data_IF_868345667315
#
_entry.id   IF_868345667315
#
_cell.length_a   1.000
_cell.length_b   1.000
_cell.length_c   1.000
_cell.angle_alpha   90.00
_cell.angle_beta   90.00
_cell.angle_gamma   90.00
#
_symmetry.space_group_name_H-M   'P 1'
#
loop_
_entity.id
_entity.type
_entity.pdbx_description
1 polymer ?
#
# COMPACT_ATOMS: atom_id res chain seq x y z
N UNK A 1 33.10 23.52 47.80
CA UNK A 1 33.07 22.39 47.35
C UNK A 1 32.74 23.03 46.05
N UNK A 2 33.05 22.88 44.88
CA UNK A 2 31.82 23.30 43.50
C UNK A 2 31.65 22.24 42.93
N UNK A 3 30.36 22.20 42.36
CA UNK A 3 29.71 21.02 41.71
C UNK A 3 29.83 21.32 40.52
N UNK A 4 30.72 20.60 39.62
CA UNK A 4 30.96 21.01 37.97
C UNK A 4 29.60 20.56 37.56
N UNK A 5 28.83 21.25 36.70
CA UNK A 5 27.97 20.25 35.48
C UNK A 5 28.46 20.54 33.81
N UNK A 6 28.18 19.02 33.84
CA UNK A 6 29.02 19.03 32.48
C UNK A 6 27.83 19.23 31.60
N UNK A 7 28.52 19.86 30.28
CA UNK A 7 27.64 20.95 29.18
C UNK A 7 26.61 20.14 28.57
N UNK A 8 25.32 20.68 28.35
CA UNK A 8 24.61 19.83 27.57
C UNK A 8 24.84 20.30 25.70
N UNK A 9 25.38 19.27 25.41
CA UNK A 9 25.86 19.08 24.10
C UNK A 9 24.42 19.24 22.89
N UNK A 10 24.06 20.17 21.90
CA UNK A 10 22.96 20.13 21.36
C UNK A 10 23.20 19.28 20.62
N UNK A 11 22.28 17.87 20.65
CA UNK A 11 22.32 16.87 19.45
C UNK A 11 21.23 17.53 18.18
N UNK A 12 22.26 17.18 17.39
CA UNK A 12 22.30 17.77 15.82
C UNK A 12 20.73 17.24 15.05
N UNK A 13 19.83 17.80 14.89
CA UNK A 13 18.40 17.21 14.50
C UNK A 13 18.98 16.08 13.16
N UNK A 14 18.60 14.96 13.09
CA UNK A 14 18.65 14.03 12.05
C UNK A 14 18.04 14.04 10.70
N UNK A 15 18.10 14.20 9.87
CA UNK A 15 17.38 14.63 8.54
C UNK A 15 16.90 13.17 8.68
N UNK A 16 15.20 13.05 8.52
CA UNK A 16 14.00 12.30 8.45
C UNK A 16 14.35 11.52 7.33
N UNK A 17 13.79 10.18 6.44
CA UNK A 17 13.48 10.14 4.93
C UNK A 17 12.48 10.61 4.65
N UNK A 18 12.68 11.45 3.74
CA UNK A 18 10.65 11.99 3.23
C UNK A 18 10.35 10.98 2.69
N UNK A 19 9.43 10.86 3.44
CA UNK A 19 8.19 9.74 3.17
C UNK A 19 7.55 9.81 1.78
N UNK A 20 8.04 9.60 0.91
CA UNK A 20 7.13 9.40 -0.18
C UNK A 20 5.47 9.45 -0.32
N UNK A 21 5.06 10.70 0.17
CA UNK A 21 3.27 10.58 0.52
C UNK A 21 3.32 10.08 -1.29
N UNK A 22 2.30 9.10 -0.91
CA UNK A 22 1.34 8.16 -1.93
C UNK A 22 0.33 9.26 -2.83
N UNK A 23 0.52 9.70 -3.61
CA UNK A 23 -0.78 10.98 -3.96
C UNK A 23 -1.48 10.41 -3.80
N UNK A 24 -2.64 10.90 -3.72
CA UNK A 24 -4.40 11.01 -2.87
C UNK A 24 -4.80 10.60 -4.17
N UNK A 25 -5.75 9.44 -3.58
CA UNK A 25 -6.47 8.59 -4.20
C UNK A 25 -8.08 10.20 -3.91
N UNK A 26 -9.03 9.82 -5.34
CA UNK A 26 -9.99 10.32 -5.22
C UNK A 26 -10.52 9.42 -4.57
N UNK A 27 -11.62 9.58 -3.79
CA UNK A 27 -12.25 9.28 -2.53
C UNK A 27 -13.62 8.35 -3.88
N UNK A 28 -13.71 7.03 -3.61
CA UNK A 28 -14.88 6.48 -4.41
C UNK A 28 -15.90 7.05 -3.57
N UNK A 29 -17.23 7.45 -4.78
CA UNK A 29 -18.53 8.04 -4.26
C UNK A 29 -18.87 6.79 -3.57
N UNK A 30 -19.21 6.68 -2.71
CA UNK A 30 -20.53 5.98 -2.04
C UNK A 30 -21.94 5.84 -2.41
N UNK A 31 -22.95 5.87 -3.32
CA UNK A 31 -24.12 5.59 -3.22
C UNK A 31 -24.50 4.37 -4.12
N UNK A 32 -25.62 3.79 -3.56
CA UNK A 32 -26.94 2.70 -4.46
C UNK A 32 -27.06 3.24 -5.39
N UNK A 33 -27.39 2.14 -5.73
CA UNK A 33 -28.51 1.84 -7.09
C UNK A 33 -28.53 2.78 -8.19
N UNK A 34 -27.59 2.55 -9.18
CA UNK A 34 -27.66 2.65 -10.50
C UNK A 34 -26.08 1.99 -11.11
N UNK A 35 -26.64 1.86 -12.20
CA UNK A 35 -25.53 1.52 -13.26
C UNK A 35 -24.28 2.58 -13.29
N UNK A 36 -23.20 2.22 -13.26
CA UNK A 36 -22.70 3.34 -13.20
C UNK A 36 -21.99 2.91 -14.94
N UNK A 37 -22.67 3.69 -15.93
CA UNK A 37 -21.96 4.42 -17.56
C UNK A 37 -21.68 5.35 -17.41
N UNK A 38 -20.19 5.39 -17.06
CA UNK A 38 -19.05 6.59 -17.03
C UNK A 38 -17.97 6.41 -17.60
N UNK A 39 -17.51 5.85 -18.59
CA UNK A 39 -15.99 6.02 -18.97
C UNK A 39 -15.20 6.84 -18.47
N UNK A 40 -14.93 7.07 -17.57
CA UNK A 40 -13.05 7.49 -17.03
C UNK A 40 -12.39 6.50 -17.04
N UNK A 41 -10.98 6.78 -17.79
CA UNK A 41 -10.57 5.82 -18.17
C UNK A 41 -9.78 5.53 -16.79
N UNK A 42 -10.10 4.31 -15.94
CA UNK A 42 -9.86 3.81 -14.76
C UNK A 42 -8.91 3.35 -15.38
N UNK A 43 -7.61 3.13 -14.71
CA UNK A 43 -6.09 2.29 -15.03
C UNK A 43 -6.19 0.66 -14.64
N UNK A 44 -6.27 0.35 -15.37
CA UNK A 44 -6.19 -1.34 -15.05
C UNK A 44 -5.08 -1.82 -13.85
N UNK A 45 -5.52 -1.91 -12.53
CA UNK A 45 -5.43 -2.49 -11.72
C UNK A 45 -5.54 -3.09 -10.93
N UNK A 46 -4.28 -4.27 -10.15
CA UNK A 46 -4.11 -5.83 -9.74
C UNK A 46 -3.78 -5.58 -8.05
N UNK A 47 -4.93 -5.83 -7.54
CA UNK A 47 -4.09 -5.67 -5.99
C UNK A 47 -3.56 -7.47 -5.50
N UNK A 48 -2.48 -7.60 -4.79
CA UNK A 48 -1.80 -8.71 -4.21
C UNK A 48 -2.48 -8.57 -2.76
N UNK A 49 -2.68 -9.46 -2.62
CA UNK A 49 -3.21 -10.23 -0.95
C UNK A 49 -2.37 -11.23 -0.44
N UNK A 50 -1.58 -10.07 0.49
CA UNK A 50 -0.03 -10.59 1.10
C UNK A 50 -0.71 -11.48 2.60
N UNK A 51 -0.40 -13.32 2.46
CA UNK A 51 -0.67 -14.09 3.06
C UNK A 51 0.88 -14.77 3.60
N UNK A 52 1.86 -13.54 3.66
CA UNK A 52 3.20 -14.62 3.69
C UNK A 52 3.70 -15.47 2.88
N UNK A 53 3.52 -15.29 1.83
CA UNK A 53 4.40 -16.54 0.22
C UNK A 53 5.44 -15.65 0.77
N UNK A 54 6.85 -16.67 0.28
CA UNK A 54 8.29 -16.21 0.19
C UNK A 54 8.18 -15.51 -1.26
N UNK A 55 7.44 -15.19 -2.35
CA UNK A 55 7.28 -15.10 -3.31
C UNK A 55 6.38 -14.10 -3.78
N UNK A 56 5.88 -13.33 -2.58
CA UNK A 56 5.06 -11.99 -2.81
C UNK A 56 5.45 -11.04 -3.74
N UNK A 57 6.83 -10.83 -3.76
CA UNK A 57 7.40 -9.62 -4.61
C UNK A 57 7.48 -9.96 -5.60
N UNK A 58 7.62 -11.54 -6.20
CA UNK A 58 8.11 -11.71 -7.37
C UNK A 58 7.07 -11.83 -8.55
N UNK A 59 5.61 -12.45 -7.35
CA UNK A 59 4.41 -12.07 -8.40
C UNK A 59 4.19 -10.64 -8.83
N UNK A 60 4.35 -9.53 -7.88
CA UNK A 60 4.07 -7.91 -8.24
C UNK A 60 5.26 -7.38 -9.00
N UNK A 61 6.05 -7.92 -9.49
CA UNK A 61 7.36 -7.99 -10.27
C UNK A 61 6.79 -8.34 -11.24
N UNK A 62 6.09 -9.81 -11.73
CA UNK A 62 5.69 -10.14 -13.11
C UNK A 62 4.66 -9.45 -13.50
N UNK A 63 3.83 -8.91 -12.75
CA UNK A 63 2.15 -7.97 -12.99
C UNK A 63 2.74 -6.42 -13.80
N UNK A 64 3.93 -6.10 -12.71
CA UNK A 64 4.82 -5.29 -13.28
C UNK A 64 5.67 -5.16 -14.70
N UNK A 65 6.03 -6.42 -15.01
CA UNK A 65 6.34 -6.61 -16.32
C UNK A 65 5.62 -6.71 -17.41
N UNK A 66 4.36 -6.88 -17.05
CA UNK A 66 3.00 -7.00 -18.04
C UNK A 66 2.56 -5.58 -18.52
N UNK A 67 3.15 -4.54 -17.28
CA UNK A 67 3.02 -3.35 -17.66
C UNK A 67 1.54 -2.84 -16.92
N UNK A 68 1.23 -3.49 -15.95
CA UNK A 68 -0.64 -3.66 -15.17
C UNK A 68 0.35 -2.63 -13.27
N UNK A 69 -0.48 -1.89 -13.37
CA UNK A 69 -0.29 -1.25 -11.86
C UNK A 69 -0.56 -2.30 -10.96
N UNK A 70 -0.07 -2.10 -9.69
CA UNK A 70 -0.41 -3.46 -8.72
C UNK A 70 0.69 -2.70 -7.74
N UNK A 71 -0.46 -3.28 -6.05
CA UNK A 71 0.05 -3.20 -5.10
C UNK A 71 -0.29 -4.68 -4.49
N UNK A 72 0.26 -4.26 -3.58
CA UNK A 72 0.32 -5.41 -2.23
C UNK A 72 0.27 -4.73 -0.77
N UNK A 73 -0.93 -5.34 -0.87
CA UNK A 73 -2.11 -5.28 0.48
C UNK A 73 -1.70 -6.46 1.81
N UNK A 74 -1.73 -6.85 2.85
CA UNK A 74 -1.65 -7.56 4.10
C UNK A 74 -3.11 -8.22 4.01
N UNK A 75 -2.93 -9.43 4.11
CA UNK A 75 -4.35 -10.13 4.47
C UNK A 75 -5.15 -9.69 5.00
N UNK A 76 -4.42 -9.05 6.17
CA UNK A 76 -5.81 -7.98 7.04
C UNK A 76 -6.12 -6.67 6.67
N UNK A 77 -6.20 -6.13 5.24
CA UNK A 77 -6.54 -5.00 4.58
C UNK A 77 -8.24 -5.45 5.05
N UNK A 78 -8.65 -4.06 5.60
CA UNK A 78 -9.93 -4.39 5.50
C UNK A 78 -10.98 -4.18 4.00
N UNK A 79 -11.94 -4.65 4.25
CA UNK A 79 -12.88 -4.74 3.04
C UNK A 79 -12.79 -3.40 2.22
N UNK A 80 -13.19 -1.51 3.05
CA UNK A 80 -13.53 -0.70 2.38
C UNK A 80 -11.98 -0.39 1.72
N UNK A 81 -10.70 -0.27 2.37
CA UNK A 81 -9.36 -0.13 1.78
C UNK A 81 -9.21 -0.90 0.57
N UNK A 82 -9.81 -1.92 -0.04
CA UNK A 82 -9.76 -3.00 -0.94
C UNK A 82 -10.95 -2.35 -1.99
N UNK A 83 -11.87 -2.26 -1.75
CA UNK A 83 -13.25 -1.40 -1.66
C UNK A 83 -12.10 0.20 -2.98
N UNK A 84 -11.70 0.72 -1.81
CA UNK A 84 -11.50 2.09 -2.11
C UNK A 84 -10.23 1.52 -3.25
N UNK A 85 -9.60 1.02 -3.36
CA UNK A 85 -8.49 0.55 -4.42
C UNK A 85 -8.69 0.60 -5.59
N UNK A 86 -10.33 0.28 -5.68
CA UNK A 86 -10.85 -0.71 -6.67
C UNK A 86 -10.33 -1.61 -7.79
N UNK A 87 -9.72 -2.67 -7.40
CA UNK A 87 -8.83 -3.66 -8.39
C UNK A 87 -9.64 -4.07 -9.49
N UNK A 88 -9.16 -4.38 -10.67
CA UNK A 88 -10.42 -4.83 -11.35
C UNK A 88 -9.36 -6.39 -11.43
N UNK A 89 -8.81 -6.98 -10.89
CA UNK A 89 -8.35 -8.39 -9.99
C UNK A 89 -7.54 -8.48 -8.83
N UNK A 90 -7.87 -9.17 -8.30
CA UNK A 90 -7.34 -9.56 -6.60
C UNK A 90 -6.51 -11.27 -7.28
N UNK A 91 -5.23 -11.23 -6.77
CA UNK A 91 -4.38 -12.05 -6.42
C UNK A 91 -3.63 -12.32 -5.21
N UNK A 92 -4.29 -13.54 -4.87
CA UNK A 92 -4.34 -14.02 -3.12
C UNK A 92 -3.01 -14.84 -3.33
N UNK A 93 -1.96 -14.55 -2.72
CA UNK A 93 -0.44 -14.51 -2.03
C UNK A 93 -0.45 -16.02 -1.48
N UNK A 94 0.08 -17.15 -1.69
CA UNK A 94 0.32 -18.32 -0.82
C UNK A 94 0.40 -17.39 1.07
N UNK A 95 0.48 -18.71 1.71
CA UNK A 95 0.81 -18.30 3.06
C UNK A 95 1.83 -19.74 3.14
N UNK A 96 3.14 -19.00 4.33
CA UNK A 96 3.84 -20.32 4.67
C UNK A 96 3.02 -21.48 5.32
N UNK A 97 1.81 -21.51 5.70
CA UNK A 97 1.50 -22.95 6.17
C UNK A 97 0.95 -23.58 4.80
N UNK A 98 -0.08 -24.62 4.65
CA UNK A 98 -0.52 -25.39 3.81
C UNK A 98 -1.96 -25.32 4.11
N UNK A 99 -2.23 -24.59 3.66
CA UNK A 99 -3.98 -24.41 3.89
C UNK A 99 -5.09 -25.91 3.84
#
# INVERSE_FOLDING_TARGET
MRRKQPSRQPRTPTPRPRQRTVPDHPAPDAAAGGRPVSTTAARDRVLVLDFGAQYTQLIARRVREAGVYCEIFPCSATPERIAAFAPKGIILSGGPASV
#
